data_IF_587134630695
#
_entry.id   IF_587134630695
#
_cell.length_a   1.000
_cell.length_b   1.000
_cell.length_c   1.000
_cell.angle_alpha   90.00
_cell.angle_beta   90.00
_cell.angle_gamma   90.00
#
_symmetry.space_group_name_H-M   'P 1'
#
loop_
_entity.id
_entity.type
_entity.pdbx_description
1 polymer ?
#
# COMPACT_ATOMS: atom_id res chain seq x y z
N UNK A 1 33.02 2.15 13.83
CA UNK A 1 31.54 3.22 13.57
C UNK A 1 30.55 2.93 14.34
N UNK A 2 30.00 4.07 14.45
CA UNK A 2 28.69 3.95 15.25
C UNK A 2 27.41 3.24 15.18
N UNK A 3 26.47 2.16 15.58
CA UNK A 3 25.64 1.99 15.03
C UNK A 3 24.82 2.65 14.06
N UNK A 4 24.18 2.26 13.40
CA UNK A 4 23.09 3.47 12.55
C UNK A 4 22.03 2.81 13.27
N UNK A 5 20.99 3.91 13.20
CA UNK A 5 19.85 4.13 13.49
C UNK A 5 18.71 3.04 12.53
N UNK A 6 18.03 1.60 12.68
CA UNK A 6 17.11 1.51 11.93
C UNK A 6 15.61 2.33 12.27
N UNK A 7 15.19 2.13 10.83
CA UNK A 7 13.99 3.04 11.17
C UNK A 7 12.81 2.21 9.86
N UNK A 8 11.78 1.49 10.35
CA UNK A 8 10.36 1.18 9.50
C UNK A 8 9.88 1.90 9.51
N UNK A 9 9.67 2.33 7.65
CA UNK A 9 8.72 3.30 6.83
C UNK A 9 7.46 2.37 6.56
N UNK A 10 6.34 2.38 6.82
CA UNK A 10 5.02 2.33 5.80
C UNK A 10 4.22 2.62 4.70
N UNK A 11 4.80 2.42 3.29
CA UNK A 11 4.09 3.23 2.16
C UNK A 11 2.70 2.51 2.51
N UNK A 12 1.54 3.10 2.89
CA UNK A 12 0.00 2.73 2.71
C UNK A 12 -0.52 3.91 2.11
N UNK A 13 -1.28 2.99 0.81
CA UNK A 13 -1.98 3.83 -0.02
C UNK A 13 -3.14 3.75 0.14
N UNK A 14 -4.15 4.77 -0.68
CA UNK A 14 -5.74 4.94 -0.49
C UNK A 14 -6.05 4.05 -2.35
N UNK A 15 -6.79 3.87 -2.72
CA UNK A 15 -7.49 3.07 -3.66
C UNK A 15 -7.14 4.25 -5.08
N UNK A 16 -6.53 6.11 -4.74
CA UNK A 16 -6.28 6.36 -5.84
C UNK A 16 -5.25 6.42 -5.73
N UNK A 17 -4.24 5.96 -5.45
CA UNK A 17 -2.73 5.66 -5.18
C UNK A 17 -2.44 6.54 -4.41
N UNK A 18 -2.58 7.60 -3.67
CA UNK A 18 -2.04 8.38 -2.89
C UNK A 18 -1.68 8.28 -1.69
N UNK A 19 -0.19 8.67 -1.30
CA UNK A 19 0.03 7.97 0.03
C UNK A 19 -0.14 8.83 1.73
N UNK A 20 -0.47 7.58 2.36
CA UNK A 20 -0.97 8.37 3.78
C UNK A 20 0.29 9.29 3.75
N UNK A 21 0.15 10.67 4.81
CA UNK A 21 1.20 11.13 5.41
C UNK A 21 0.26 11.83 6.48
N UNK A 22 1.12 12.40 7.82
CA UNK A 22 0.69 11.89 9.21
C UNK A 22 1.45 13.91 9.64
N UNK A 23 0.38 15.10 10.16
CA UNK A 23 0.97 16.04 10.69
C UNK A 23 0.39 15.94 12.06
N UNK A 24 2.25 16.00 12.23
CA UNK A 24 2.40 15.94 14.24
C UNK A 24 1.38 16.89 15.04
N UNK A 25 0.93 16.69 16.11
CA UNK A 25 0.48 17.33 17.16
C UNK A 25 1.30 18.06 17.72
N UNK A 26 2.38 16.93 18.17
CA UNK A 26 3.36 17.74 19.51
C UNK A 26 4.55 17.95 19.23
N UNK A 27 5.29 18.60 19.78
CA UNK A 27 6.15 19.35 19.43
C UNK A 27 7.76 17.88 19.84
N UNK A 28 9.07 18.07 19.34
CA UNK A 28 9.39 19.45 18.41
C UNK A 28 9.25 20.07 17.34
N UNK A 29 8.56 18.87 16.58
CA UNK A 29 8.15 19.15 14.91
C UNK A 29 6.68 18.94 14.59
N UNK A 30 5.81 20.27 15.70
CA UNK A 30 4.43 20.45 16.00
C UNK A 30 4.31 20.75 14.38
N UNK A 31 3.16 21.01 13.81
CA UNK A 31 2.59 21.03 12.34
C UNK A 31 3.71 20.35 11.30
N UNK A 32 4.67 19.85 11.18
CA UNK A 32 5.75 19.19 10.39
C UNK A 32 4.64 18.02 9.73
N UNK A 33 4.82 17.72 8.36
CA UNK A 33 4.72 16.22 7.95
C UNK A 33 5.62 15.22 7.87
N UNK A 34 4.97 13.85 8.22
CA UNK A 34 6.02 12.48 8.24
C UNK A 34 4.92 11.84 7.90
N UNK A 35 5.91 10.31 7.63
CA UNK A 35 5.55 9.20 7.04
C UNK A 35 5.21 7.78 8.58
N UNK A 36 4.00 7.43 7.94
CA UNK A 36 3.70 6.69 9.13
C UNK A 36 4.70 5.16 9.42
N UNK A 37 5.57 5.44 10.96
CA UNK A 37 6.40 3.82 10.97
C UNK A 37 7.40 5.20 12.15
N UNK A 38 8.41 4.29 12.53
CA UNK A 38 9.15 4.77 13.25
C UNK A 38 10.81 4.00 13.47
N UNK A 39 11.39 4.53 14.92
CA UNK A 39 12.49 3.69 15.01
C UNK A 39 12.26 2.26 15.41
N UNK A 40 13.33 1.01 14.78
CA UNK A 40 13.68 -0.05 15.23
C UNK A 40 13.99 0.03 16.88
N UNK A 41 13.36 -0.09 17.80
CA UNK A 41 13.74 -0.48 18.98
C UNK A 41 14.29 -1.56 19.64
N UNK A 42 15.16 -1.84 20.78
CA UNK A 42 16.19 -2.76 21.05
C UNK A 42 15.33 -4.52 21.14
N UNK A 43 15.40 -5.28 21.25
CA UNK A 43 14.80 -6.73 21.06
C UNK A 43 13.65 -6.42 20.38
N UNK A 44 13.71 -5.89 18.92
CA UNK A 44 12.43 -5.86 18.19
C UNK A 44 12.91 -6.05 16.37
N UNK A 45 12.04 -7.26 15.68
CA UNK A 45 13.20 -6.87 14.17
C UNK A 45 12.06 -6.00 13.78
N UNK A 46 12.65 -5.60 12.68
CA UNK A 46 11.89 -4.20 11.60
C UNK A 46 10.60 -4.52 11.06
N UNK A 47 9.94 -5.73 11.28
CA UNK A 47 8.37 -5.66 11.03
C UNK A 47 7.98 -5.95 12.20
N UNK A 48 8.20 -6.19 13.36
CA UNK A 48 7.77 -6.12 14.74
C UNK A 48 7.74 -4.02 14.90
N UNK A 49 8.25 -3.47 14.57
CA UNK A 49 8.43 -2.04 15.07
C UNK A 49 7.63 -1.10 13.57
N UNK A 50 7.24 -1.43 13.05
CA UNK A 50 6.75 -1.40 11.42
C UNK A 50 5.02 -1.70 12.05
N UNK A 51 4.97 -2.78 12.33
CA UNK A 51 3.37 -3.39 13.53
C UNK A 51 2.94 -2.18 14.28
N UNK A 52 4.13 -2.05 15.31
CA UNK A 52 3.83 -1.53 16.61
C UNK A 52 3.76 0.04 16.49
N UNK A 53 4.25 0.31 15.06
CA UNK A 53 4.20 2.05 15.32
C UNK A 53 2.68 2.10 14.31
N UNK A 54 2.06 1.21 13.50
CA UNK A 54 0.82 1.49 12.90
C UNK A 54 -0.06 1.53 13.83
N UNK A 55 0.23 0.91 14.99
CA UNK A 55 -0.98 0.03 15.73
C UNK A 55 -1.28 1.23 16.63
N UNK A 56 0.37 1.93 17.08
CA UNK A 56 0.46 2.93 18.32
C UNK A 56 -0.39 4.48 17.13
N UNK A 57 -0.04 4.80 16.21
CA UNK A 57 0.08 6.15 15.35
C UNK A 57 -1.56 5.68 15.24
N UNK A 58 -2.08 4.73 14.61
CA UNK A 58 -2.98 4.88 13.72
C UNK A 58 -4.40 3.82 14.48
N UNK A 59 -3.94 2.89 15.21
CA UNK A 59 -4.96 2.00 15.86
C UNK A 59 -5.17 1.10 14.35
N UNK A 60 -3.95 0.81 13.29
CA UNK A 60 -4.09 -0.07 12.63
C UNK A 60 -3.22 -1.45 12.65
N UNK A 61 -4.16 -2.74 12.53
CA UNK A 61 -2.92 -3.62 12.29
C UNK A 61 -2.86 -3.91 10.63
N UNK A 62 -1.77 -4.40 9.99
CA UNK A 62 -1.37 -4.33 8.94
C UNK A 62 -1.53 -5.89 8.46
N UNK A 63 -2.54 -5.81 7.46
CA UNK A 63 -3.21 -7.35 7.07
C UNK A 63 -1.62 -8.22 5.69
N UNK A 64 -0.92 -7.07 4.92
CA UNK A 64 0.35 -7.41 4.37
C UNK A 64 1.19 -6.42 4.47
N UNK A 65 2.33 -6.95 4.45
CA UNK A 65 3.70 -6.27 4.49
C UNK A 65 4.40 -6.37 3.27
N UNK A 66 4.92 -5.77 2.31
CA UNK A 66 5.66 -6.06 1.19
C UNK A 66 7.25 -5.10 1.61
N UNK A 67 8.44 -5.75 1.40
CA UNK A 67 9.60 -5.54 1.74
C UNK A 67 9.89 -5.00 0.16
N UNK A 68 10.33 -3.46 -0.48
CA UNK A 68 10.17 -2.46 -1.13
C UNK A 68 11.50 -2.27 -1.34
N UNK A 69 12.49 -1.48 -0.73
CA UNK A 69 13.18 -0.83 -0.36
C UNK A 69 14.40 -0.64 0.67
N UNK A 70 15.47 -0.02 0.90
CA UNK A 70 16.19 0.17 1.75
C UNK A 70 16.68 1.59 1.15
N UNK A 71 16.79 3.12 2.07
CA UNK A 71 17.45 3.90 1.64
C UNK A 71 18.81 4.19 3.02
N UNK A 72 19.76 3.67 3.12
CA UNK A 72 20.54 4.14 3.22
C UNK A 72 21.98 5.49 3.71
N UNK A 73 21.64 5.99 4.75
CA UNK A 73 22.14 7.18 5.04
C UNK A 73 23.71 6.81 6.15
N UNK A 74 24.82 8.02 6.22
CA UNK A 74 25.65 7.88 7.38
C UNK A 74 25.11 7.80 8.63
N UNK A 75 24.09 7.91 9.31
CA UNK A 75 23.43 7.72 10.37
C UNK A 75 22.51 6.87 10.63
N UNK A 76 21.73 6.52 9.25
CA UNK A 76 20.18 5.68 9.49
C UNK A 76 20.07 4.87 8.42
N UNK A 77 19.31 3.55 8.22
CA UNK A 77 18.73 2.76 7.67
C UNK A 77 17.27 2.71 7.42
N UNK A 78 16.61 3.50 6.62
CA UNK A 78 15.39 3.07 5.93
C UNK A 78 14.99 2.10 5.36
N UNK A 79 14.00 1.76 6.12
CA UNK A 79 13.42 0.35 5.93
C UNK A 79 12.01 0.70 5.67
N UNK A 80 12.03 0.77 3.86
CA UNK A 80 10.19 0.68 3.22
C UNK A 80 9.29 -0.22 2.68
N UNK A 81 8.37 -0.22 3.17
CA UNK A 81 7.50 -1.14 3.04
C UNK A 81 6.23 -1.09 2.53
N UNK A 82 5.87 -1.45 1.21
CA UNK A 82 4.55 -1.55 0.71
C UNK A 82 3.35 -2.03 1.94
N UNK A 83 2.54 -1.64 2.17
CA UNK A 83 1.72 -1.83 3.58
C UNK A 83 0.43 -1.85 3.06
N UNK A 84 -0.30 -3.11 3.59
CA UNK A 84 -1.78 -2.83 3.49
C UNK A 84 -2.67 -3.19 4.52
N UNK A 85 -3.79 -2.90 5.02
CA UNK A 85 -5.13 -2.73 6.11
C UNK A 85 -6.16 -2.80 5.67
N UNK A 86 -7.16 -3.75 6.29
CA UNK A 86 -8.58 -3.44 6.08
C UNK A 86 -8.80 -2.60 6.89
N UNK A 87 -8.51 -1.64 8.00
CA UNK A 87 -8.78 -1.04 9.05
C UNK A 87 -8.17 0.50 8.29
N UNK A 88 -9.39 1.24 8.49
CA UNK A 88 -9.43 2.70 8.29
C UNK A 88 -8.27 3.15 9.44
N UNK A 89 -7.19 3.86 8.96
CA UNK A 89 -5.82 4.68 9.38
C UNK A 89 -6.74 5.94 10.57
N UNK A 90 -7.17 5.51 11.53
CA UNK A 90 -7.98 6.31 12.82
C UNK A 90 -6.08 7.66 13.35
N UNK A 91 -5.87 8.54 13.00
CA UNK A 91 -4.53 9.29 13.72
C UNK A 91 -4.86 9.18 15.22
N UNK A 92 -3.78 9.06 16.24
CA UNK A 92 -3.72 8.79 17.03
C UNK A 92 -2.76 10.38 17.75
N UNK A 93 -1.92 10.21 17.21
CA UNK A 93 -0.80 11.33 17.67
C UNK A 93 -0.83 12.24 16.52
N UNK A 94 -1.15 12.31 15.35
CA UNK A 94 -1.14 13.38 14.06
C UNK A 94 -2.23 14.59 14.42
N UNK A 95 -2.64 15.98 14.35
CA UNK A 95 -3.18 16.63 14.35
C UNK A 95 -4.67 16.59 12.84
N UNK A 96 -3.53 16.21 12.19
CA UNK A 96 -4.77 15.61 10.53
C UNK A 96 -3.68 14.59 9.89
N UNK A 97 -4.19 13.46 9.12
CA UNK A 97 -3.85 13.58 7.90
C UNK A 97 -4.45 13.41 6.50
N UNK A 98 -3.66 13.23 6.17
CA UNK A 98 -3.85 13.10 4.21
C UNK A 98 -3.18 12.31 3.07
N UNK A 99 -4.10 11.78 2.35
CA UNK A 99 -3.35 11.31 0.97
C UNK A 99 -3.22 11.84 -0.09
N UNK A 100 -1.18 11.86 0.02
CA UNK A 100 -1.24 12.59 -0.90
C UNK A 100 -0.19 12.47 -2.25
N UNK A 101 -0.52 12.78 -3.03
CA UNK A 101 -0.04 12.29 -4.68
C UNK A 101 1.74 12.27 -4.61
N UNK A 102 2.15 11.48 -5.22
CA UNK A 102 3.76 11.30 -4.52
C UNK A 102 4.61 12.66 -5.50
N UNK A 103 4.15 13.50 -6.34
CA UNK A 103 4.52 14.80 -6.94
C UNK A 103 4.31 15.81 -6.31
N UNK A 104 3.48 15.81 -5.43
CA UNK A 104 3.22 16.63 -4.43
C UNK A 104 3.78 16.73 -2.74
N UNK A 105 4.30 15.42 -2.81
CA UNK A 105 4.77 15.29 -1.68
C UNK A 105 6.36 16.22 -1.50
N UNK A 106 7.28 16.65 -2.76
CA UNK A 106 7.92 17.99 -2.49
C UNK A 106 7.25 18.98 -1.89
N UNK A 107 5.87 19.49 -1.70
CA UNK A 107 5.39 20.64 -1.79
C UNK A 107 4.88 20.86 -0.04
N UNK A 108 5.03 19.73 0.82
CA UNK A 108 4.66 19.42 2.36
C UNK A 108 5.69 20.49 3.08
N UNK A 109 5.79 20.71 3.90
CA UNK A 109 6.42 20.81 5.14
C UNK A 109 6.84 19.53 5.85
N UNK A 110 8.04 19.02 5.49
CA UNK A 110 8.42 18.11 6.05
C UNK A 110 9.37 18.54 7.49
N UNK A 111 9.34 17.05 8.55
CA UNK A 111 10.21 17.17 9.23
C UNK A 111 12.05 17.73 8.70
N UNK A 112 12.90 18.48 9.23
CA UNK A 112 14.12 18.95 8.05
C UNK A 112 15.11 17.55 8.02
N UNK A 113 15.03 16.45 9.12
CA UNK A 113 15.58 15.43 8.37
C UNK A 113 14.99 14.34 7.35
N UNK A 114 14.20 14.54 7.48
CA UNK A 114 13.24 13.83 6.20
C UNK A 114 13.06 14.36 4.95
N UNK A 115 13.88 15.26 4.77
CA UNK A 115 13.17 16.57 3.06
C UNK A 115 14.42 15.35 2.23
N UNK A 116 15.90 14.86 2.41
CA UNK A 116 16.00 14.10 1.63
C UNK A 116 15.69 13.00 1.35
N UNK A 117 15.16 12.25 2.27
CA UNK A 117 14.48 10.91 2.18
C UNK A 117 13.32 11.24 1.24
N UNK A 118 12.68 12.17 1.27
CA UNK A 118 11.17 12.78 0.47
C UNK A 118 11.40 13.17 -0.56
N UNK A 119 12.62 13.30 -1.19
CA UNK A 119 13.23 13.74 -2.55
C UNK A 119 13.36 12.59 -2.97
N UNK A 120 14.26 11.52 -2.36
CA UNK A 120 14.82 10.03 -2.85
C UNK A 120 13.59 9.28 -2.81
N UNK A 121 12.62 9.41 -2.29
CA UNK A 121 11.17 8.75 -2.14
C UNK A 121 10.08 8.83 -3.71
N UNK A 122 10.34 10.10 -3.53
CA UNK A 122 9.68 11.08 -4.86
C UNK A 122 9.94 10.72 -5.91
N UNK A 123 11.64 10.58 -6.41
CA UNK A 123 12.20 10.43 -7.43
C UNK A 123 12.03 8.55 -7.90
N UNK A 124 12.24 8.11 -6.42
CA UNK A 124 11.87 6.76 -6.38
C UNK A 124 9.98 6.38 -7.05
N UNK A 125 9.37 6.84 -6.33
CA UNK A 125 7.98 6.74 -6.68
C UNK A 125 7.64 7.54 -8.38
N UNK A 126 8.08 8.42 -8.58
CA UNK A 126 8.20 8.89 -10.10
C UNK A 126 9.02 7.83 -11.22
N UNK A 127 10.08 7.60 -10.39
CA UNK A 127 10.37 6.16 -12.07
C UNK A 127 9.83 4.74 -11.41
N UNK A 128 9.52 4.63 -10.15
CA UNK A 128 8.34 3.30 -10.02
C UNK A 128 6.96 4.12 -10.93
N UNK A 129 6.81 3.67 -12.03
CA UNK A 129 5.89 3.92 -12.45
C UNK A 129 4.27 3.11 -12.50
N UNK A 130 4.74 2.29 -11.35
CA UNK A 130 4.56 0.92 -11.13
C UNK A 130 3.59 1.11 -9.65
N UNK A 131 3.76 2.04 -9.27
CA UNK A 131 2.84 2.44 -7.97
C UNK A 131 1.46 2.32 -8.42
N UNK A 132 0.79 1.27 -8.37
CA UNK A 132 -0.60 0.81 -8.90
C UNK A 132 -1.15 -0.21 -8.42
N UNK A 133 -0.77 -0.77 -7.51
CA UNK A 133 -1.02 -2.06 -5.91
C UNK A 133 -2.27 -1.34 -5.57
N UNK A 134 -3.19 -1.21 -5.89
CA UNK A 134 -4.44 -0.92 -5.47
C UNK A 134 -4.99 -2.67 -5.40
N UNK A 135 -5.15 -2.78 -3.97
CA UNK A 135 -6.18 -4.14 -3.42
C UNK A 135 -7.30 -3.82 -3.53
N UNK A 136 -8.05 -4.55 -4.32
CA UNK A 136 -9.38 -4.41 -4.36
C UNK A 136 -10.08 -5.76 -3.83
N UNK A 137 -10.88 -6.02 -2.71
CA UNK A 137 -11.68 -7.22 -1.86
C UNK A 137 -12.82 -7.05 -1.82
N UNK A 138 -13.46 -6.77 -3.05
CA UNK A 138 -14.95 -7.05 -3.06
C UNK A 138 -15.28 -8.12 -2.56
N UNK A 139 -16.56 -7.87 -1.65
CA UNK A 139 -17.12 -8.68 -0.55
C UNK A 139 -18.42 -9.36 -1.45
N UNK A 140 -18.73 -8.64 -2.52
CA UNK A 140 -20.05 -9.06 -3.62
C UNK A 140 -19.90 -8.85 -4.64
N UNK A 141 -20.58 -9.50 -5.34
CA UNK A 141 -20.77 -9.58 -6.85
C UNK A 141 -20.70 -8.33 -7.51
N UNK A 142 -21.75 -7.27 -6.90
CA UNK A 142 -21.88 -5.93 -7.14
C UNK A 142 -20.29 -5.21 -6.61
N UNK A 143 -19.82 -5.75 -5.81
CA UNK A 143 -18.56 -4.39 -5.28
C UNK A 143 -17.88 -5.03 -6.56
N UNK A 144 -17.28 -6.08 -6.56
CA UNK A 144 -16.66 -6.84 -7.61
C UNK A 144 -16.95 -6.41 -8.56
N UNK A 145 -18.14 -6.29 -9.75
CA UNK A 145 -18.53 -4.89 -11.05
C UNK A 145 -17.65 -3.54 -11.04
N UNK A 146 -18.24 -3.29 -9.74
CA UNK A 146 -17.71 -1.81 -9.19
C UNK A 146 -16.58 -1.72 -9.46
N UNK A 147 -15.79 -2.42 -8.66
CA UNK A 147 -14.09 -2.36 -8.49
C UNK A 147 -13.67 -2.45 -10.04
N UNK A 148 -14.46 -3.52 -10.80
CA UNK A 148 -13.92 -3.62 -12.36
C UNK A 148 -13.90 -2.66 -12.89
N UNK A 149 -15.63 -1.73 -12.88
CA UNK A 149 -15.96 -0.62 -13.76
C UNK A 149 -14.64 0.63 -13.41
N UNK A 150 -14.57 0.54 -11.78
CA UNK A 150 -13.68 1.97 -11.49
C UNK A 150 -11.88 1.26 -12.02
N UNK A 151 -11.85 -0.14 -11.87
CA UNK A 151 -10.25 -0.08 -12.59
C UNK A 151 -10.23 0.05 -14.46
N UNK A 152 -11.39 -0.08 -15.20
CA UNK A 152 -11.36 0.24 -16.34
C UNK A 152 -11.82 1.65 -16.54
N UNK A 153 -12.11 2.31 -15.46
CA UNK A 153 -12.42 4.22 -15.79
C UNK A 153 -10.80 4.40 -15.72
N UNK A 154 -10.50 4.41 -14.40
CA UNK A 154 -8.88 4.70 -13.70
C UNK A 154 -7.80 4.22 -14.76
N UNK A 155 -7.91 3.08 -15.51
CA UNK A 155 -6.77 2.36 -16.97
C UNK A 155 -7.15 3.78 -17.70
N UNK A 156 -8.58 4.11 -18.04
CA UNK A 156 -8.46 4.75 -19.04
C UNK A 156 -8.10 6.43 -18.88
N UNK A 157 -8.62 6.93 -18.12
CA UNK A 157 -7.69 8.33 -17.57
C UNK A 157 -6.50 8.90 -17.06
N UNK A 158 -5.90 7.78 -16.97
CA UNK A 158 -4.36 7.77 -16.57
C UNK A 158 -3.81 6.65 -17.61
N UNK A 159 -2.54 6.62 -18.00
CA UNK A 159 -1.59 6.59 -19.06
C UNK A 159 -0.92 5.86 -17.59
N UNK A 160 -1.07 5.81 -16.64
CA UNK A 160 -0.15 5.54 -15.36
C UNK A 160 -0.41 4.03 -14.13
N UNK A 161 -0.33 2.89 -14.93
CA UNK A 161 -0.26 2.14 -13.90
C UNK A 161 -0.21 0.45 -14.89
N UNK A 162 1.17 0.09 -14.70
CA UNK A 162 1.41 -0.85 -15.22
C UNK A 162 1.30 -2.64 -14.42
N UNK A 163 0.38 -2.24 -13.35
CA UNK A 163 0.53 -2.99 -12.10
C UNK A 163 -0.96 -3.00 -11.69
N UNK A 164 -1.92 -3.71 -11.36
CA UNK A 164 -3.13 -3.84 -10.70
C UNK A 164 -3.27 -5.06 -9.66
N UNK A 165 -3.80 -4.90 -8.77
CA UNK A 165 -3.91 -6.30 -7.71
C UNK A 165 -5.05 -6.36 -7.19
N UNK A 166 -6.12 -7.02 -8.03
CA UNK A 166 -7.51 -7.51 -7.89
C UNK A 166 -7.21 -8.40 -6.70
N UNK A 167 -7.69 -8.85 -5.39
CA UNK A 167 -7.64 -9.85 -4.72
C UNK A 167 -9.08 -10.24 -4.30
N UNK A 168 -9.59 -11.52 -4.83
CA UNK A 168 -10.77 -12.55 -4.74
C UNK A 168 -10.60 -13.55 -3.56
N UNK A 169 -11.61 -12.67 -2.35
CA UNK A 169 -11.56 -13.47 -1.14
C UNK A 169 -12.76 -14.89 -1.41
N UNK A 170 -12.48 -15.90 -0.58
CA UNK A 170 -13.07 -17.02 -0.31
C UNK A 170 -14.88 -16.67 -0.09
N UNK A 171 -15.32 -15.42 0.43
CA UNK A 171 -16.63 -14.92 0.85
C UNK A 171 -17.26 -14.31 -0.35
N UNK A 172 -16.53 -13.96 -1.56
CA UNK A 172 -16.83 -13.24 -2.26
C UNK A 172 -17.57 -14.08 -3.84
N UNK A 173 -16.84 -15.56 -3.89
CA UNK A 173 -17.00 -16.09 -4.53
C UNK A 173 -17.35 -17.11 -4.70
N UNK A 174 -18.21 -17.47 -3.64
CA UNK A 174 -19.25 -18.90 -3.79
C UNK A 174 -20.69 -18.15 -4.51
N UNK A 175 -20.35 -17.58 -5.80
CA UNK A 175 -21.31 -17.03 -6.83
C UNK A 175 -20.16 -17.61 -8.20
N UNK A 176 -21.34 -17.93 -9.02
CA UNK A 176 -20.40 -18.20 -10.50
C UNK A 176 -20.22 -17.52 -11.15
N UNK A 177 -19.19 -17.07 -11.58
CA UNK A 177 -18.67 -16.00 -12.72
C UNK A 177 -19.76 -16.30 -13.91
N UNK A 178 -20.55 -15.40 -14.14
CA UNK A 178 -21.14 -15.09 -15.60
C UNK A 178 -19.95 -14.74 -16.91
N UNK A 179 -21.00 -14.56 -18.16
CA UNK A 179 -19.93 -14.52 -19.52
C UNK A 179 -19.41 -12.99 -19.24
N UNK A 180 -20.28 -12.27 -19.05
CA UNK A 180 -19.92 -10.77 -19.29
C UNK A 180 -19.22 -10.38 -17.79
N UNK A 181 -18.82 -11.15 -16.80
CA UNK A 181 -17.68 -10.84 -15.59
C UNK A 181 -16.70 -11.36 -16.49
N UNK A 182 -16.40 -12.54 -16.92
CA UNK A 182 -14.81 -12.95 -17.59
C UNK A 182 -14.66 -12.24 -18.48
N UNK A 183 -15.40 -12.07 -19.40
CA UNK A 183 -14.41 -11.38 -19.98
C UNK A 183 -14.16 -9.69 -20.03
N UNK A 184 -14.39 -9.17 -18.68
CA UNK A 184 -14.29 -7.81 -18.30
C UNK A 184 -12.62 -8.12 -17.82
N UNK A 185 -13.07 -9.24 -16.38
CA UNK A 185 -11.81 -9.48 -15.98
C UNK A 185 -10.39 -9.96 -16.99
N UNK A 186 -10.45 -10.61 -18.18
CA UNK A 186 -9.73 -11.03 -18.82
C UNK A 186 -9.42 -9.80 -19.64
N UNK A 187 -10.02 -8.84 -20.19
CA UNK A 187 -9.82 -7.54 -21.01
C UNK A 187 -8.97 -6.76 -20.29
N UNK A 188 -9.22 -6.56 -18.65
CA UNK A 188 -8.33 -6.02 -17.69
C UNK A 188 -6.86 -6.48 -17.41
N UNK A 189 -7.10 -8.05 -17.45
CA UNK A 189 -5.55 -8.93 -17.64
C UNK A 189 -4.91 -8.36 -18.91
N UNK A 190 -5.29 -8.12 -20.44
CA UNK A 190 -4.70 -7.48 -20.91
C UNK A 190 -4.35 -6.53 -20.87
N UNK A 191 -4.72 -5.96 -19.97
CA UNK A 191 -4.58 -4.40 -19.67
C UNK A 191 -3.24 -4.17 -18.47
N UNK A 192 -3.04 -5.15 -18.58
CA UNK A 192 -1.70 -4.99 -17.04
C UNK A 192 -2.40 -5.67 -15.65
N UNK A 193 -3.97 -5.70 -15.41
CA UNK A 193 -4.43 -5.87 -14.32
C UNK A 193 -4.00 -7.36 -13.88
N UNK A 194 -3.25 -7.81 -12.43
CA UNK A 194 -3.39 -8.86 -11.94
C UNK A 194 -4.75 -9.37 -10.90
N UNK A 195 -5.11 -10.70 -11.30
CA UNK A 195 -6.13 -11.16 -10.40
C UNK A 195 -4.98 -12.51 -9.45
N UNK A 196 -5.67 -11.78 -8.58
CA UNK A 196 -4.96 -13.45 -7.11
C UNK A 196 -6.55 -13.55 -6.45
N UNK A 197 -6.50 -15.00 -6.14
CA UNK A 197 -7.67 -15.72 -5.71
C UNK A 197 -6.90 -17.08 -4.68
N UNK A 198 -7.41 -16.83 -3.25
CA UNK A 198 -6.94 -18.36 -2.38
C UNK A 198 -6.97 -19.57 -3.11
N UNK A 199 -5.75 -19.97 -3.01
CA UNK A 199 -5.52 -21.40 -3.31
C UNK A 199 -6.40 -22.39 -3.61
N UNK A 200 -7.43 -22.32 -2.43
CA UNK A 200 -8.66 -23.28 -2.30
C UNK A 200 -9.78 -22.89 -3.07
N UNK A 201 -9.53 -21.70 -3.54
CA UNK A 201 -11.19 -21.57 -4.67
C UNK A 201 -10.63 -21.45 -5.82
N UNK A 202 -11.66 -22.16 -7.07
CA UNK A 202 -11.94 -22.23 -8.44
C UNK A 202 -13.18 -21.83 -8.67
N UNK A 203 -12.87 -20.23 -9.19
CA UNK A 203 -13.94 -19.08 -9.98
C UNK A 203 -14.09 -19.21 -11.42
N UNK A 204 -13.83 -20.62 -12.24
CA UNK A 204 -14.19 -20.12 -13.66
C UNK A 204 -13.24 -19.53 -14.24
N UNK A 205 -12.46 -18.73 -14.11
CA UNK A 205 -10.77 -18.41 -15.03
C UNK A 205 -10.07 -19.40 -15.17
N UNK A 206 -9.00 -18.88 -16.01
CA UNK A 206 -8.31 -19.31 -16.46
C UNK A 206 -6.83 -19.08 -15.69
N UNK A 207 -5.97 -20.27 -15.46
CA UNK A 207 -4.89 -19.81 -14.56
C UNK A 207 -3.66 -19.21 -14.89
N UNK A 208 -3.67 -18.33 -16.30
CA UNK A 208 -3.05 -17.41 -16.61
C UNK A 208 -3.54 -16.06 -15.91
N UNK A 209 -4.59 -16.14 -15.81
CA UNK A 209 -5.22 -14.24 -15.52
C UNK A 209 -4.89 -14.52 -14.00
N UNK A 210 -5.01 -15.52 -13.12
CA UNK A 210 -5.44 -15.86 -11.70
C UNK A 210 -4.47 -15.96 -10.81
N UNK A 211 -3.13 -15.52 -10.47
CA UNK A 211 -2.15 -16.17 -9.63
C UNK A 211 -2.40 -16.47 -8.19
N UNK A 212 -2.57 -17.79 -8.20
CA UNK A 212 -2.83 -18.39 -6.99
C UNK A 212 -1.91 -18.00 -5.70
N UNK A 213 -2.57 -17.50 -4.22
CA UNK A 213 -1.89 -17.10 -3.57
C UNK A 213 -1.99 -17.98 -2.33
N UNK A 214 -0.52 -18.54 -1.48
CA UNK A 214 -0.54 -18.54 -0.50
C UNK A 214 -1.24 -17.74 0.56
N UNK A 215 -2.77 -17.97 1.31
CA UNK A 215 -2.68 -16.89 2.29
C UNK A 215 -1.54 -16.45 2.95
N UNK A 216 -0.70 -15.23 2.75
CA UNK A 216 0.34 -15.03 3.79
C UNK A 216 0.06 -15.30 5.31
N UNK A 217 0.15 -16.32 5.69
CA UNK A 217 -0.28 -16.90 7.23
C UNK A 217 0.86 -15.78 8.26
N UNK A 218 0.30 -15.14 8.41
CA UNK A 218 1.04 -14.34 9.52
C UNK A 218 2.77 -14.98 10.32
N UNK A 219 3.71 -14.77 9.79
CA UNK A 219 4.85 -15.01 10.29
C UNK A 219 5.81 -14.03 10.89
#
# INVERSE_FOLDING_TARGET
MAKKIEVAIGILTNPEGKLLVGRRMSDPYAGKWEMPGGKVEDGETVLQALRREFKEEGGVELSEIYRWTRIESEERILHLFRVFSEQEFVPKIYEAHDYVAHDSLLTLDWIETNRDFVKDLSEILARDRKIGHIRFNPKSLEELRDTLDYLANSLKSRGMFRRISCILHSDALLFPMNKSLRERVETLHHQGVEFYAPLNIDIGLPPYIIKMRKEVTHV
#
